data_IF_971725060223
#
_entry.id   IF_971725060223
#
_cell.length_a   1.000
_cell.length_b   1.000
_cell.length_c   1.000
_cell.angle_alpha   90.00
_cell.angle_beta   90.00
_cell.angle_gamma   90.00
#
_symmetry.space_group_name_H-M   'P 1'
#
loop_
_entity.id
_entity.type
_entity.pdbx_description
1 polymer ?
#
# COMPACT_ATOMS: atom_id res chain seq x y z
N UNK A 1 -46.24 20.70 17.98
CA UNK A 1 -45.61 19.41 17.23
C UNK A 1 -44.20 19.25 17.76
N UNK A 2 -44.13 18.40 18.82
CA UNK A 2 -42.90 17.43 19.11
C UNK A 2 -41.50 17.46 19.06
N UNK A 3 -40.86 18.46 20.13
CA UNK A 3 -39.35 17.81 20.88
C UNK A 3 -39.09 16.85 21.89
N UNK A 4 -39.42 15.33 21.68
CA UNK A 4 -38.95 14.74 22.69
C UNK A 4 -37.92 14.52 22.57
N UNK A 5 -36.93 15.23 23.23
CA UNK A 5 -35.70 14.18 23.82
C UNK A 5 -35.84 13.78 24.84
N UNK A 6 -35.95 12.33 24.83
CA UNK A 6 -35.44 11.46 25.93
C UNK A 6 -34.47 10.09 25.78
N UNK A 7 -33.06 10.64 26.09
CA UNK A 7 -32.45 9.83 27.06
C UNK A 7 -32.42 8.55 26.22
N UNK A 8 -31.18 7.70 25.99
CA UNK A 8 -31.05 6.39 25.77
C UNK A 8 -29.50 6.02 26.66
N UNK A 9 -29.34 6.17 27.75
CA UNK A 9 -28.36 5.13 28.25
C UNK A 9 -27.98 3.91 27.85
N UNK A 10 -26.91 3.16 27.43
CA UNK A 10 -26.90 2.05 26.83
C UNK A 10 -25.74 1.70 27.95
N UNK A 11 -26.59 0.98 28.70
CA UNK A 11 -25.26 -0.07 30.00
C UNK A 11 -24.94 -0.76 29.22
N UNK A 12 -23.06 -1.05 28.66
CA UNK A 12 -22.86 -1.98 28.23
C UNK A 12 -22.46 -2.74 29.48
N UNK A 13 -23.01 -3.95 29.42
CA UNK A 13 -22.80 -4.73 30.54
C UNK A 13 -21.52 -5.33 30.15
N UNK A 14 -20.55 -5.64 30.36
CA UNK A 14 -19.12 -6.67 30.26
C UNK A 14 -19.58 -7.33 31.47
N UNK A 15 -20.15 -8.94 30.94
CA UNK A 15 -20.13 -9.76 31.55
C UNK A 15 -19.00 -10.64 30.70
N UNK A 16 -18.31 -10.94 31.60
CA UNK A 16 -17.18 -12.14 31.05
C UNK A 16 -16.30 -12.50 32.18
N UNK A 17 -17.16 -13.47 33.52
CA UNK A 17 -17.06 -14.55 34.19
C UNK A 17 -15.86 -15.52 33.58
N UNK A 18 -14.59 -15.41 33.59
CA UNK A 18 -13.88 -16.90 33.79
C UNK A 18 -12.88 -16.48 34.93
N UNK A 19 -13.34 -17.24 36.08
CA UNK A 19 -12.32 -16.72 36.89
C UNK A 19 -10.70 -18.73 37.21
N UNK A 20 -9.65 -17.91 36.57
CA UNK A 20 -9.15 -18.97 37.03
C UNK A 20 -7.95 -18.39 38.30
N UNK A 21 -7.87 -19.46 39.23
CA UNK A 21 -7.18 -19.56 40.65
C UNK A 21 -5.58 -19.08 40.20
N UNK A 22 -4.80 -17.93 41.04
CA UNK A 22 -3.63 -17.76 41.67
C UNK A 22 -3.21 -18.99 41.57
N UNK A 23 -1.80 -19.36 41.13
CA UNK A 23 -0.50 -19.97 41.72
C UNK A 23 0.42 -18.72 41.21
N UNK A 24 1.11 -17.70 42.41
CA UNK A 24 1.71 -17.01 42.17
C UNK A 24 3.42 -17.49 42.25
N UNK A 25 3.91 -17.78 41.13
CA UNK A 25 5.50 -18.05 41.21
C UNK A 25 6.31 -16.51 40.52
N UNK A 26 6.68 -15.90 42.00
CA UNK A 26 7.94 -14.47 41.66
C UNK A 26 9.21 -15.35 41.05
N UNK A 27 9.12 -15.70 39.93
CA UNK A 27 10.75 -16.08 39.17
C UNK A 27 11.37 -15.20 38.32
N UNK A 28 11.28 -13.98 38.57
CA UNK A 28 11.89 -12.88 37.23
C UNK A 28 10.53 -12.02 36.87
N UNK A 29 10.86 -10.83 37.01
CA UNK A 29 10.23 -9.49 35.73
C UNK A 29 9.46 -9.78 34.82
N UNK A 30 8.37 -10.02 34.77
CA UNK A 30 8.24 -10.36 33.14
C UNK A 30 6.44 -11.37 33.62
N UNK A 31 5.28 -10.35 33.01
CA UNK A 31 3.95 -11.03 33.06
C UNK A 31 3.75 -11.74 31.87
N UNK A 32 3.62 -13.53 32.49
CA UNK A 32 3.95 -14.68 31.94
C UNK A 32 2.96 -14.75 30.74
N UNK A 33 2.57 -14.28 29.64
CA UNK A 33 1.60 -14.96 29.03
C UNK A 33 1.63 -16.09 28.47
N UNK A 34 0.53 -16.43 28.54
CA UNK A 34 0.62 -18.09 28.07
C UNK A 34 0.97 -17.84 26.66
N UNK A 35 1.67 -19.54 26.18
CA UNK A 35 1.15 -19.28 24.47
C UNK A 35 0.29 -19.15 23.95
N UNK A 36 -0.70 -19.43 24.70
CA UNK A 36 -2.46 -19.38 23.97
C UNK A 36 -2.94 -17.86 23.99
N UNK A 37 -2.16 -17.23 25.13
CA UNK A 37 -2.68 -15.75 25.09
C UNK A 37 -1.77 -15.21 24.03
N UNK A 38 -0.43 -15.18 23.48
CA UNK A 38 0.44 -14.76 22.32
C UNK A 38 0.00 -14.82 21.38
N UNK A 39 -1.06 -16.60 21.11
CA UNK A 39 -1.51 -17.06 19.38
C UNK A 39 -2.72 -16.06 19.63
N UNK A 40 -3.59 -15.77 20.17
CA UNK A 40 -4.92 -15.23 20.47
C UNK A 40 -5.13 -13.81 20.47
N UNK A 41 -3.77 -12.87 20.52
CA UNK A 41 -3.20 -11.76 20.22
C UNK A 41 -3.18 -11.79 19.07
N UNK A 42 -1.98 -12.49 18.42
CA UNK A 42 -1.58 -12.29 17.18
C UNK A 42 -2.45 -12.48 16.30
N UNK A 43 -3.44 -13.15 16.42
CA UNK A 43 -4.96 -13.55 15.65
C UNK A 43 -5.74 -12.16 15.51
N UNK A 44 -5.94 -11.85 16.54
CA UNK A 44 -6.74 -10.87 16.76
C UNK A 44 -6.00 -9.59 15.56
N UNK A 45 -4.57 -9.23 16.26
CA UNK A 45 -3.77 -8.33 15.37
C UNK A 45 -3.92 -8.25 13.85
N UNK A 46 -3.77 -9.38 13.36
CA UNK A 46 -3.93 -9.76 12.12
C UNK A 46 -4.91 -9.39 11.50
N UNK A 47 -6.25 -10.00 11.96
CA UNK A 47 -7.31 -10.02 11.49
C UNK A 47 -7.98 -7.80 11.57
N UNK A 48 -7.52 -7.35 12.89
CA UNK A 48 -7.62 -6.11 12.74
C UNK A 48 -6.60 -5.31 11.40
N UNK A 49 -5.93 -5.90 11.15
CA UNK A 49 -4.41 -5.29 10.15
C UNK A 49 -3.44 -4.48 10.70
N UNK A 50 -3.53 -4.73 12.30
CA UNK A 50 -2.03 -4.18 12.94
C UNK A 50 -0.92 -4.19 12.08
N UNK A 51 -0.90 -5.48 11.76
CA UNK A 51 0.17 -6.52 11.42
C UNK A 51 0.37 -6.19 9.96
N UNK A 52 1.46 -6.07 9.56
CA UNK A 52 2.00 -5.87 8.23
C UNK A 52 2.35 -7.75 7.52
N UNK A 53 2.15 -7.68 6.22
CA UNK A 53 2.68 -9.31 6.15
C UNK A 53 3.97 -10.06 6.14
N UNK A 54 4.97 -9.47 6.95
CA UNK A 54 5.83 -10.26 7.45
C UNK A 54 5.36 -10.51 9.02
N UNK A 55 4.15 -10.06 9.85
CA UNK A 55 4.29 -9.58 11.11
C UNK A 55 4.26 -8.61 11.90
N UNK A 56 5.26 -8.15 11.73
CA UNK A 56 5.75 -6.90 12.51
C UNK A 56 4.26 -5.58 12.00
N UNK A 57 4.63 -4.68 13.52
CA UNK A 57 3.60 -3.65 13.80
C UNK A 57 3.68 -2.91 12.21
N UNK A 58 2.81 -2.82 11.92
CA UNK A 58 2.44 -1.95 10.47
C UNK A 58 2.27 -0.41 11.16
N UNK A 59 3.91 0.34 10.42
CA UNK A 59 4.14 1.52 10.93
C UNK A 59 3.42 2.89 10.56
N UNK A 60 2.05 2.69 9.94
CA UNK A 60 0.71 3.00 9.79
C UNK A 60 0.02 2.09 9.73
N UNK A 61 -0.90 2.36 10.84
CA UNK A 61 -1.97 1.24 10.97
C UNK A 61 -3.55 1.90 11.00
N UNK A 62 -2.82 2.21 9.09
CA UNK A 62 -4.49 2.84 8.39
C UNK A 62 -5.07 1.11 8.96
N UNK A 63 -6.34 1.44 9.20
CA UNK A 63 -6.83 0.64 9.42
C UNK A 63 -7.91 0.10 7.81
N UNK A 64 -7.01 -0.78 7.51
CA UNK A 64 -7.79 -0.92 6.05
C UNK A 64 -9.13 -1.80 5.67
N UNK A 65 -9.80 -0.49 5.13
CA UNK A 65 -11.94 -0.67 5.14
C UNK A 65 -11.60 -1.66 4.19
N UNK A 66 -12.56 -2.47 4.89
CA UNK A 66 -12.95 -3.79 3.90
C UNK A 66 -13.31 -3.59 2.44
N UNK A 67 -12.74 -3.75 1.73
CA UNK A 67 -13.09 -3.17 0.13
C UNK A 67 -14.62 -3.82 0.37
N UNK A 68 -16.02 -3.20 0.05
CA UNK A 68 -17.19 -3.39 -0.64
C UNK A 68 -17.44 -4.04 -1.66
N UNK A 69 -16.15 -4.38 -2.54
CA UNK A 69 -16.24 -5.10 -3.89
C UNK A 69 -16.23 -6.61 -3.59
N UNK A 70 -16.91 -7.28 -4.75
CA UNK A 70 -16.94 -8.80 -4.27
C UNK A 70 -16.06 -9.06 -5.45
N UNK A 71 -14.99 -10.43 -5.05
CA UNK A 71 -13.60 -10.98 -5.89
C UNK A 71 -14.47 -10.85 -7.36
N UNK A 72 -15.73 -11.24 -7.73
CA UNK A 72 -15.83 -10.95 -9.42
C UNK A 72 -15.89 -9.81 -10.08
N UNK A 73 -16.66 -8.86 -8.78
CA UNK A 73 -16.26 -7.42 -9.04
C UNK A 73 -14.87 -7.00 -9.71
N UNK A 74 -13.79 -7.30 -8.55
CA UNK A 74 -12.70 -6.82 -8.59
C UNK A 74 -11.81 -7.52 -9.78
N UNK A 75 -11.99 -8.49 -9.97
CA UNK A 75 -11.51 -9.53 -11.27
C UNK A 75 -12.22 -9.06 -12.71
N UNK A 76 -13.54 -8.60 -12.85
CA UNK A 76 -13.87 -7.91 -13.89
C UNK A 76 -13.24 -6.44 -13.82
N UNK A 77 -13.23 -6.02 -12.87
CA UNK A 77 -12.26 -4.14 -13.25
C UNK A 77 -10.74 -4.71 -13.50
N UNK A 78 -10.06 -5.38 -13.06
CA UNK A 78 -8.66 -6.13 -13.51
C UNK A 78 -8.75 -6.24 -14.95
N UNK A 79 -9.56 -6.94 -15.49
CA UNK A 79 -9.62 -7.68 -16.66
C UNK A 79 -10.15 -6.07 -17.54
N UNK A 80 -11.16 -5.53 -17.07
CA UNK A 80 -10.89 -4.31 -17.34
C UNK A 80 -9.75 -3.57 -17.63
N UNK A 81 -9.29 -3.15 -16.87
CA UNK A 81 -8.16 -2.00 -16.93
C UNK A 81 -6.89 -2.70 -17.31
N UNK A 82 -6.86 -4.37 -17.74
CA UNK A 82 -5.52 -4.79 -18.19
C UNK A 82 -5.68 -4.77 -19.92
N UNK A 83 -7.03 -4.60 -20.26
CA UNK A 83 -7.31 -4.46 -21.78
C UNK A 83 -7.09 -3.53 -22.20
N UNK A 84 -7.50 -2.02 -21.48
CA UNK A 84 -7.35 -0.79 -21.51
C UNK A 84 -5.91 -0.47 -21.60
N UNK A 85 -5.23 -0.89 -20.81
CA UNK A 85 -3.54 -0.93 -20.86
C UNK A 85 -3.16 0.13 -19.27
N UNK A 86 -4.03 0.45 -18.71
CA UNK A 86 -4.13 1.00 -17.38
C UNK A 86 -3.56 0.67 -16.59
N UNK A 87 -3.23 -0.95 -16.38
CA UNK A 87 -2.57 -1.84 -15.14
C UNK A 87 -0.84 -1.22 -15.55
N UNK A 88 -0.14 -0.97 -14.90
CA UNK A 88 1.38 -1.28 -15.48
C UNK A 88 2.02 -2.40 -15.04
N UNK A 89 2.06 -3.27 -16.03
CA UNK A 89 2.92 -4.73 -16.00
C UNK A 89 4.73 -4.43 -15.52
N UNK A 90 4.73 -4.11 -14.67
CA UNK A 90 6.79 -3.91 -14.26
C UNK A 90 6.44 -3.17 -12.90
N UNK A 91 7.81 -3.18 -12.24
CA UNK A 91 8.24 -2.42 -11.44
C UNK A 91 8.88 -1.03 -12.40
N UNK A 92 7.88 -0.47 -13.34
CA UNK A 92 7.96 0.72 -14.09
C UNK A 92 8.42 1.84 -13.20
N UNK A 93 9.54 1.94 -12.61
CA UNK A 93 10.00 3.44 -11.48
C UNK A 93 9.62 4.55 -13.15
N UNK A 94 8.88 5.56 -12.78
CA UNK A 94 7.74 6.18 -13.46
C UNK A 94 8.67 6.64 -14.79
N UNK A 95 8.82 5.82 -16.41
CA UNK A 95 9.86 6.09 -17.05
C UNK A 95 9.22 7.90 -17.38
N UNK A 96 10.37 8.35 -17.80
CA UNK A 96 10.31 9.96 -18.33
C UNK A 96 9.34 9.74 -19.53
N UNK A 97 8.67 10.62 -19.47
CA UNK A 97 7.37 10.88 -20.36
C UNK A 97 7.78 10.52 -22.05
N UNK A 98 7.27 9.56 -22.47
CA UNK A 98 7.48 9.42 -23.79
C UNK A 98 8.03 10.73 -24.66
N UNK A 99 9.15 10.44 -24.77
CA UNK A 99 9.57 12.00 -25.61
C UNK A 99 8.55 12.23 -27.45
N UNK A 100 8.57 13.49 -27.22
CA UNK A 100 7.51 13.75 -28.51
C UNK A 100 8.05 13.21 -29.85
N UNK A 101 7.32 12.25 -30.76
CA UNK A 101 8.00 11.86 -31.82
C UNK A 101 8.29 13.05 -33.00
N UNK A 102 10.06 13.32 -33.32
CA UNK A 102 10.23 14.19 -34.25
C UNK A 102 9.46 14.14 -35.47
N UNK A 103 8.92 15.17 -35.98
CA UNK A 103 8.26 15.18 -36.88
C UNK A 103 9.49 15.18 -38.37
N UNK A 104 10.83 15.58 -38.24
CA UNK A 104 11.59 15.68 -39.14
C UNK A 104 11.71 14.26 -39.54
N UNK A 105 11.90 14.56 -40.79
CA UNK A 105 12.64 13.10 -42.09
C UNK A 105 14.17 13.29 -41.48
N UNK A 106 14.84 12.00 -42.27
CA UNK A 106 15.97 11.87 -42.01
C UNK A 106 17.36 13.02 -42.34
N UNK A 107 16.60 13.34 -43.58
CA UNK A 107 17.38 14.57 -44.53
C UNK A 107 17.70 15.61 -43.69
N UNK A 108 16.21 15.87 -43.51
CA UNK A 108 16.12 17.43 -42.07
C UNK A 108 17.26 16.96 -40.84
N UNK A 109 17.33 16.21 -40.04
CA UNK A 109 17.94 15.99 -39.22
C UNK A 109 19.45 15.84 -39.37
N UNK A 110 19.98 15.24 -40.90
CA UNK A 110 21.34 15.21 -41.28
C UNK A 110 21.45 16.64 -41.31
N UNK A 111 20.88 17.49 -42.64
CA UNK A 111 21.25 18.91 -42.69
C UNK A 111 21.45 19.37 -40.96
N UNK A 112 20.34 19.46 -40.23
CA UNK A 112 20.72 20.23 -38.83
C UNK A 112 22.05 19.92 -37.88
N UNK A 113 22.34 18.46 -38.07
CA UNK A 113 23.57 17.88 -37.59
C UNK A 113 24.96 18.54 -38.22
N UNK A 114 24.82 18.64 -39.52
CA UNK A 114 26.47 19.39 -40.51
C UNK A 114 25.99 20.85 -39.99
N UNK A 115 24.61 21.38 -39.96
CA UNK A 115 24.68 22.80 -39.31
C UNK A 115 25.27 23.19 -37.58
N UNK A 116 24.92 22.12 -37.02
CA UNK A 116 25.36 22.64 -35.56
C UNK A 116 26.86 21.97 -35.47
N UNK A 117 27.18 21.40 -36.36
CA UNK A 117 28.92 20.85 -36.31
C UNK A 117 29.54 21.79 -37.22
N UNK A 118 29.33 22.51 -37.90
CA UNK A 118 30.19 23.56 -38.59
C UNK A 118 29.59 25.15 -37.64
N UNK A 119 29.01 25.17 -36.91
CA UNK A 119 28.59 25.75 -35.78
C UNK A 119 29.60 25.92 -34.59
N UNK A 120 29.92 24.64 -34.49
CA UNK A 120 30.56 23.81 -33.04
C UNK A 120 29.66 23.41 -31.68
N UNK A 121 28.30 23.66 -32.61
CA UNK A 121 27.24 23.75 -31.46
C UNK A 121 27.29 22.35 -30.93
N UNK A 122 28.10 21.39 -30.93
CA UNK A 122 27.61 20.10 -31.01
C UNK A 122 28.72 19.74 -29.59
N UNK A 123 28.16 18.92 -28.48
CA UNK A 123 28.69 18.77 -27.11
C UNK A 123 29.58 17.25 -27.63
N UNK A 124 30.72 16.87 -27.73
CA UNK A 124 31.53 16.18 -28.13
C UNK A 124 32.75 15.36 -26.96
N UNK A 125 31.81 15.19 -25.84
CA UNK A 125 32.78 15.46 -24.84
C UNK A 125 32.17 13.87 -24.21
N UNK A 126 31.16 13.11 -24.70
CA UNK A 126 30.49 12.03 -24.34
C UNK A 126 31.32 10.93 -25.32
N UNK A 127 32.37 11.09 -26.06
CA UNK A 127 32.68 10.72 -27.09
C UNK A 127 34.20 9.87 -27.02
N UNK A 128 34.93 10.01 -25.63
CA UNK A 128 36.11 9.23 -25.52
C UNK A 128 36.36 8.58 -24.25
N UNK A 129 36.04 7.17 -25.22
CA UNK A 129 36.47 5.93 -24.29
C UNK A 129 37.45 5.49 -25.05
#
# INVERSE_FOLDING_TARGET
>A
MNKLTTLAFVALSFMGTAQAMTTMDHAGMGTALSRADVVAEYLRARAAGELDHEGFPAATAAKHTASTLTRAEVTAEYLRARAAGEISIGFERALPVKAPVSTKTRAEVQMEYERARKAGELDTSFGRG
#
